data_IF_274034077032
#
_entry.id   IF_274034077032
#
_cell.length_a   1.000
_cell.length_b   1.000
_cell.length_c   1.000
_cell.angle_alpha   90.00
_cell.angle_beta   90.00
_cell.angle_gamma   90.00
#
_symmetry.space_group_name_H-M   'P 1'
#
loop_
_entity.id
_entity.type
_entity.pdbx_description
1 polymer ?
#
# COMPACT_ATOMS: atom_id res chain seq x y z
N UNK A 1 -5.41 -10.13 -19.27
CA UNK A 1 -5.20 -9.31 -18.92
C UNK A 1 -6.19 -8.97 -17.32
N UNK A 2 -5.98 -8.86 -16.50
CA UNK A 2 -6.18 -9.02 -15.34
C UNK A 2 -7.52 -7.98 -15.32
N UNK A 3 -8.59 -7.86 -14.96
CA UNK A 3 -9.75 -7.54 -14.57
C UNK A 3 -10.09 -6.69 -13.43
N UNK A 4 -10.58 -5.48 -13.20
CA UNK A 4 -11.06 -4.87 -11.62
C UNK A 4 -11.59 -5.92 -11.03
N UNK A 5 -12.47 -6.37 -11.60
CA UNK A 5 -13.75 -7.72 -11.19
C UNK A 5 -13.31 -8.70 -10.63
N UNK A 6 -11.71 -9.25 -11.38
CA UNK A 6 -10.87 -10.49 -10.98
C UNK A 6 -10.00 -10.18 -9.80
N UNK A 7 -9.93 -8.99 -9.73
CA UNK A 7 -8.86 -8.46 -8.07
C UNK A 7 -9.73 -7.88 -6.93
N UNK A 8 -8.82 -8.18 -5.73
CA UNK A 8 -9.45 -7.85 -4.30
C UNK A 8 -8.87 -6.83 -4.10
N UNK A 9 -8.66 -5.43 -3.72
CA UNK A 9 -7.82 -4.59 -3.33
C UNK A 9 -7.59 -4.40 -1.64
N UNK A 10 -6.30 -5.01 -1.29
CA UNK A 10 -6.09 -4.63 0.75
C UNK A 10 -5.32 -3.67 0.64
N UNK A 11 -5.82 -2.66 1.39
CA UNK A 11 -5.34 -1.59 2.16
C UNK A 11 -4.91 -1.77 3.78
N UNK A 12 -3.69 -2.17 3.82
CA UNK A 12 -2.95 -2.12 4.81
C UNK A 12 -3.02 -0.95 6.30
N UNK A 13 -4.06 -0.73 6.91
CA UNK A 13 -3.86 0.06 8.41
C UNK A 13 -3.49 0.13 9.49
N UNK A 14 -3.28 -1.37 9.80
CA UNK A 14 -3.22 -1.41 11.36
C UNK A 14 -2.36 -0.92 12.33
N UNK A 15 -1.61 -0.45 11.67
CA UNK A 15 -0.07 -0.22 12.30
C UNK A 15 -0.35 0.99 12.86
N UNK A 16 0.40 1.30 14.58
CA UNK A 16 0.51 2.09 15.04
C UNK A 16 0.75 3.89 15.23
N UNK A 17 1.64 3.75 13.93
CA UNK A 17 2.29 5.13 13.29
C UNK A 17 3.33 5.39 14.68
N UNK A 18 3.64 4.65 15.25
CA UNK A 18 4.40 5.40 16.80
C UNK A 18 5.58 6.66 16.36
N UNK A 19 6.60 6.22 15.39
CA UNK A 19 7.68 7.32 14.71
C UNK A 19 6.64 8.34 14.30
N UNK A 20 5.56 8.85 13.94
CA UNK A 20 5.01 9.81 13.52
C UNK A 20 4.49 10.67 14.69
N UNK A 21 4.39 10.54 15.52
CA UNK A 21 4.07 10.59 16.88
C UNK A 21 2.75 11.53 16.77
N UNK A 22 2.03 11.18 15.98
CA UNK A 22 0.65 12.09 16.15
C UNK A 22 -0.59 11.34 16.79
N UNK A 23 -0.23 10.52 17.70
CA UNK A 23 -1.54 9.52 18.14
C UNK A 23 -2.68 8.86 18.16
N UNK A 24 -2.59 8.59 16.23
CA UNK A 24 -3.32 8.04 15.66
C UNK A 24 -2.81 6.98 15.05
N UNK A 25 -3.34 6.07 13.90
CA UNK A 25 -2.86 5.59 12.64
C UNK A 25 -2.24 6.29 11.15
N UNK A 26 -1.60 6.34 10.57
CA UNK A 26 -1.25 7.20 9.62
C UNK A 26 -2.32 7.29 8.46
N UNK A 27 -2.72 6.49 8.10
CA UNK A 27 -4.07 5.89 7.68
C UNK A 27 -5.02 7.43 7.48
N UNK A 28 -4.92 8.34 8.83
CA UNK A 28 -5.83 9.00 9.07
C UNK A 28 -5.10 10.65 9.25
N UNK A 29 -4.00 10.70 8.80
CA UNK A 29 -2.99 11.83 8.62
C UNK A 29 -3.85 12.54 7.82
N UNK A 30 -3.77 14.13 8.04
CA UNK A 30 -4.48 15.30 6.99
C UNK A 30 -3.24 15.27 5.92
N UNK A 31 -4.03 15.08 4.45
CA UNK A 31 -3.28 15.57 3.52
C UNK A 31 -3.71 16.29 2.79
N UNK A 32 -4.27 17.70 2.76
CA UNK A 32 -4.27 18.92 1.95
C UNK A 32 -6.04 19.12 2.37
N UNK A 33 -6.24 18.51 3.52
CA UNK A 33 -7.53 19.28 4.25
C UNK A 33 -8.66 17.43 4.19
N UNK A 34 -7.92 16.51 4.06
CA UNK A 34 -8.71 15.20 3.95
C UNK A 34 -7.41 14.10 4.30
N UNK A 35 -8.38 12.83 5.51
CA UNK A 35 -7.60 11.81 5.67
C UNK A 35 -6.78 10.83 4.16
N UNK A 36 -5.75 10.77 4.56
CA UNK A 36 -4.90 9.82 3.41
C UNK A 36 -5.93 8.70 2.95
N UNK A 37 -6.18 8.21 3.69
CA UNK A 37 -6.90 6.35 3.76
C UNK A 37 -8.43 7.48 2.53
N UNK A 38 -8.82 8.02 2.59
CA UNK A 38 -9.91 8.69 1.41
C UNK A 38 -9.53 9.35 0.42
N UNK A 39 -7.52 9.70 0.22
CA UNK A 39 -7.15 9.78 -0.97
C UNK A 39 -6.93 8.88 -1.85
N UNK A 40 -6.40 7.31 -1.15
CA UNK A 40 -6.49 6.11 -1.63
C UNK A 40 -7.47 5.09 -2.48
N UNK A 41 -8.72 6.12 -1.21
CA UNK A 41 -9.67 5.28 -1.99
C UNK A 41 -10.56 5.89 -2.98
N UNK A 42 -10.71 7.22 -3.20
CA UNK A 42 -10.99 7.61 -4.44
C UNK A 42 -10.30 7.50 -5.39
N UNK A 43 -9.04 6.87 -6.01
CA UNK A 43 -8.29 6.15 -6.70
C UNK A 43 -8.84 4.51 -7.33
N UNK A 44 -9.18 4.18 -6.01
CA UNK A 44 -10.00 2.83 -6.11
C UNK A 44 -11.80 2.71 -6.00
N UNK A 45 -12.40 3.87 -6.65
CA UNK A 45 -13.61 4.10 -6.82
C UNK A 45 -14.15 2.70 -7.93
N UNK A 46 -13.20 2.31 -9.03
CA UNK A 46 -13.84 1.46 -9.51
C UNK A 46 -13.83 0.08 -9.46
N UNK A 47 -13.06 -0.23 -7.80
CA UNK A 47 -13.27 -1.56 -7.17
C UNK A 47 -14.33 -1.86 -6.66
N UNK A 48 -15.10 -2.91 -6.62
CA UNK A 48 -15.62 -3.62 -5.55
C UNK A 48 -15.90 -4.96 -4.49
N UNK A 49 -14.64 -4.81 -4.58
CA UNK A 49 -13.71 -5.89 -3.50
C UNK A 49 -12.85 -5.28 -2.97
N UNK A 50 -12.77 -4.06 -1.89
CA UNK A 50 -11.76 -3.26 -1.27
C UNK A 50 -11.83 -3.77 0.53
N UNK A 51 -10.67 -4.61 0.95
CA UNK A 51 -10.49 -4.64 2.04
C UNK A 51 -9.93 -3.50 2.69
N UNK A 52 -9.85 -2.88 3.92
CA UNK A 52 -9.36 -2.38 4.80
C UNK A 52 -8.88 -3.13 5.99
N UNK A 53 -7.88 -3.53 6.57
CA UNK A 53 -6.87 -3.95 7.54
C UNK A 53 -6.96 -2.88 8.82
N UNK A 54 -7.75 -2.93 9.67
CA UNK A 54 -7.75 -2.31 10.66
C UNK A 54 -7.28 -2.68 11.73
N UNK A 55 -6.46 -2.04 12.85
CA UNK A 55 -6.30 -2.02 14.16
C UNK A 55 -5.84 -1.38 15.08
N UNK A 56 -4.68 -0.29 15.60
CA UNK A 56 -4.42 0.75 15.97
C UNK A 56 -5.64 1.44 15.49
N UNK A 57 -6.57 2.08 16.74
CA UNK A 57 -7.78 3.76 16.44
C UNK A 57 -8.58 2.64 15.59
N UNK A 58 -9.22 1.53 15.27
CA UNK A 58 -9.59 0.99 14.30
C UNK A 58 -10.94 2.10 14.26
N UNK A 59 -11.65 2.24 15.42
CA UNK A 59 -13.39 2.67 15.27
C UNK A 59 -13.39 3.97 14.41
N UNK A 60 -12.12 4.78 14.64
CA UNK A 60 -11.89 6.15 13.68
C UNK A 60 -11.53 5.97 12.38
N UNK A 61 -10.88 5.15 12.10
CA UNK A 61 -10.83 4.54 10.34
C UNK A 61 -12.20 4.44 9.94
N UNK A 62 -12.51 3.12 10.43
CA UNK A 62 -13.98 2.67 10.46
C UNK A 62 -15.25 4.09 9.79
N UNK A 63 -15.00 4.52 10.73
CA UNK A 63 -16.09 5.68 10.89
C UNK A 63 -15.49 6.91 9.87
N UNK A 64 -14.44 7.23 9.49
CA UNK A 64 -13.92 7.98 8.49
C UNK A 64 -14.18 7.32 7.01
N UNK A 65 -13.46 6.10 6.84
CA UNK A 65 -14.25 5.32 5.47
C UNK A 65 -15.48 5.23 5.34
N UNK A 66 -16.87 5.16 6.06
CA UNK A 66 -18.01 4.81 5.79
C UNK A 66 -18.71 6.43 5.85
N UNK A 67 -17.88 7.06 6.16
CA UNK A 67 -18.36 8.79 5.85
C UNK A 67 -18.57 8.46 4.36
N UNK A 68 -17.26 8.37 3.41
CA UNK A 68 -16.85 8.67 2.10
C UNK A 68 -17.74 7.10 1.40
N UNK A 69 -17.46 6.17 1.97
CA UNK A 69 -18.36 4.34 1.13
C UNK A 69 -18.56 3.62 2.34
N UNK A 70 -19.88 2.63 1.79
CA UNK A 70 -20.48 1.86 2.73
C UNK A 70 -19.82 0.46 2.08
N UNK A 71 -19.75 0.16 1.31
CA UNK A 71 -19.07 -0.99 0.36
C UNK A 71 -17.80 -1.85 0.82
N UNK A 72 -17.57 -1.34 1.79
CA UNK A 72 -15.64 -1.87 2.66
C UNK A 72 -15.78 -2.78 3.23
N UNK A 73 -15.07 -3.59 3.29
CA UNK A 73 -14.90 -4.97 4.17
C UNK A 73 -13.68 -4.68 5.20
N UNK A 74 -14.06 -3.99 6.61
CA UNK A 74 -13.19 -4.40 7.11
C UNK A 74 -12.72 -5.80 7.94
N UNK A 75 -11.31 -5.78 8.24
CA UNK A 75 -10.51 -6.46 8.16
C UNK A 75 -10.04 -6.60 9.84
N UNK A 76 -10.22 -6.83 11.12
CA UNK A 76 -9.53 -6.38 12.52
C UNK A 76 -8.19 -7.35 12.34
N UNK A 77 -7.29 -6.87 12.89
CA UNK A 77 -6.07 -7.38 13.50
C UNK A 77 -6.32 -6.62 14.57
N UNK A 78 -6.53 -7.68 15.80
CA UNK A 78 -5.87 -7.33 17.18
C UNK A 78 -5.14 -7.37 17.78
N UNK A 79 -4.07 -8.21 16.69
CA UNK A 79 -2.44 -8.82 17.27
C UNK A 79 -1.53 -7.71 16.51
N UNK A 80 -1.84 -6.44 16.10
CA UNK A 80 -1.20 -5.58 15.38
C UNK A 80 0.21 -4.97 16.35
N UNK A 81 -0.05 -5.42 17.76
CA UNK A 81 1.13 -4.90 18.25
C UNK A 81 2.54 -5.91 18.21
N UNK A 82 1.74 -7.24 18.06
CA UNK A 82 2.51 -9.00 18.04
C UNK A 82 2.88 -9.11 16.67
N UNK A 83 2.34 -8.62 15.74
CA UNK A 83 2.93 -9.16 14.07
C UNK A 83 2.92 -8.51 13.29
N UNK A 84 3.33 -8.60 11.86
CA UNK A 84 3.97 -7.89 11.56
C UNK A 84 2.98 -7.98 10.06
N UNK A 85 3.14 -7.30 8.65
CA UNK A 85 2.71 -6.42 8.38
C UNK A 85 1.62 -7.80 7.16
N UNK A 86 2.30 -8.49 6.48
CA UNK A 86 2.33 -10.18 5.98
C UNK A 86 1.35 -10.69 6.72
N UNK A 87 1.33 -10.63 8.32
CA UNK A 87 0.10 -11.25 8.87
C UNK A 87 -1.21 -10.69 9.08
N UNK A 88 -0.71 -9.32 8.95
CA UNK A 88 -2.02 -8.32 8.46
C UNK A 88 -2.68 -8.63 7.34
N UNK A 89 -2.18 -8.86 6.27
CA UNK A 89 -2.18 -9.43 4.91
C UNK A 89 -3.52 -10.66 4.48
N UNK A 90 -2.71 -11.54 5.48
CA UNK A 90 -3.11 -12.68 5.36
C UNK A 90 -4.03 -12.87 6.19
N UNK A 91 -4.90 -12.34 6.96
CA UNK A 91 -5.75 -12.17 7.74
C UNK A 91 -7.14 -11.66 6.72
N UNK A 92 -6.32 -10.68 5.48
CA UNK A 92 -7.67 -10.02 4.24
C UNK A 92 -7.62 -10.88 3.27
N UNK A 93 -6.75 -11.92 3.19
CA UNK A 93 -6.37 -12.60 1.81
C UNK A 93 -7.67 -13.78 2.20
N UNK A 94 -8.42 -14.12 2.87
CA UNK A 94 -9.59 -15.00 2.58
C UNK A 94 -10.52 -14.27 2.16
N UNK A 95 -11.27 -15.25 1.47
CA UNK A 95 -12.14 -15.42 0.30
C UNK A 95 -11.46 -13.89 -0.67
N UNK A 96 -10.29 -14.06 -1.16
CA UNK A 96 -9.62 -13.22 -1.75
C UNK A 96 -10.80 -13.50 -3.55
N UNK A 97 -10.19 -12.95 -4.15
CA UNK A 97 -10.87 -12.89 -5.82
C UNK A 97 -8.59 -13.69 -6.07
N UNK A 98 -9.05 -13.76 -7.42
CA UNK A 98 -8.09 -14.37 -8.16
C UNK A 98 -6.15 -13.50 -8.22
N UNK A 99 -6.75 -12.21 -7.80
CA UNK A 99 -5.82 -11.28 -8.33
C UNK A 99 -6.07 -10.61 -6.93
N UNK A 100 -4.58 -10.15 -6.48
CA UNK A 100 -4.79 -9.07 -4.91
C UNK A 100 -4.29 -7.67 -5.06
N UNK A 101 -4.95 -6.71 -4.86
CA UNK A 101 -3.19 -5.38 -5.10
C UNK A 101 -3.60 -5.13 -3.92
N UNK A 102 -2.36 -4.98 -3.02
CA UNK A 102 -1.48 -4.55 -1.91
C UNK A 102 -1.32 -3.11 -1.90
N UNK A 103 -1.56 -2.31 -1.03
CA UNK A 103 -1.59 -1.09 -0.70
C UNK A 103 -1.08 -0.72 0.82
N UNK A 104 -0.26 -0.26 1.22
CA UNK A 104 0.07 0.54 2.68
C UNK A 104 -0.67 1.69 2.40
N UNK A 105 -1.30 1.72 4.15
CA UNK A 105 -2.07 3.06 4.70
C UNK A 105 -1.24 4.62 5.13
N UNK A 106 0.01 4.49 4.58
CA UNK A 106 0.80 5.39 4.44
C UNK A 106 1.84 5.94 3.57
N UNK A 107 0.42 5.91 2.12
CA UNK A 107 1.45 5.92 0.70
C UNK A 107 0.66 7.07 0.17
N UNK A 108 1.24 8.25 -0.03
CA UNK A 108 0.81 8.96 -0.91
C UNK A 108 1.15 9.04 -2.49
N UNK A 109 0.23 8.39 -2.99
CA UNK A 109 0.06 7.71 -4.94
C UNK A 109 -0.05 9.22 -5.65
N UNK A 110 0.63 9.16 -6.84
CA UNK A 110 0.75 10.06 -8.10
C UNK A 110 -0.33 9.29 -8.54
N UNK A 111 -1.55 10.02 -8.74
CA UNK A 111 -2.96 9.58 -9.47
C UNK A 111 -3.01 8.86 -11.17
N UNK A 112 -2.05 9.85 -11.88
CA UNK A 112 -2.18 9.06 -13.22
C UNK A 112 -1.12 7.94 -13.22
N UNK A 113 0.39 8.32 -12.12
CA UNK A 113 0.88 6.65 -12.75
C UNK A 113 0.04 5.21 -11.51
N UNK A 114 -0.49 5.92 -10.55
CA UNK A 114 -1.12 4.81 -10.09
C UNK A 114 -2.35 4.26 -11.05
N UNK A 115 -2.69 4.91 -11.66
CA UNK A 115 -4.04 4.36 -12.97
C UNK A 115 -3.38 3.53 -13.66
N UNK A 116 -2.50 3.86 -14.15
CA UNK A 116 -1.50 2.82 -15.32
C UNK A 116 -1.10 1.64 -14.54
N UNK A 117 -0.03 1.87 -13.35
CA UNK A 117 -0.64 0.65 -12.29
C UNK A 117 -2.16 -0.28 -12.35
N UNK A 118 -2.74 0.32 -12.45
CA UNK A 118 -4.02 -0.38 -12.15
C UNK A 118 -4.32 -1.07 -13.48
N UNK A 119 -4.13 -0.66 -14.77
CA UNK A 119 -4.53 -0.90 -16.10
C UNK A 119 -3.70 -1.89 -16.58
N UNK A 120 -2.09 -1.70 -16.07
CA UNK A 120 -1.75 -3.22 -16.47
C UNK A 120 -1.77 -4.38 -16.56
N UNK A 121 -1.37 -4.88 -17.67
CA UNK A 121 -2.37 -6.28 -17.54
C UNK A 121 -1.44 -7.52 -17.16
N UNK A 122 -0.31 -7.17 -16.41
CA UNK A 122 0.39 -8.13 -15.82
C UNK A 122 0.64 -8.33 -14.01
N UNK A 123 1.03 -9.17 -13.77
CA UNK A 123 1.64 -9.28 -11.85
C UNK A 123 2.37 -8.26 -12.07
N UNK A 124 2.32 -7.58 -11.08
CA UNK A 124 3.88 -6.34 -11.00
C UNK A 124 4.06 -6.00 -9.55
N UNK A 125 5.21 -5.65 -9.34
CA UNK A 125 5.86 -4.69 -8.41
C UNK A 125 6.33 -3.26 -8.59
N UNK A 126 5.49 -2.72 -7.58
CA UNK A 126 5.25 -0.89 -8.27
C UNK A 126 6.53 -0.89 -7.16
N UNK A 127 7.42 -0.17 -7.51
CA UNK A 127 9.42 1.01 -7.31
C UNK A 127 9.17 2.16 -7.46
N UNK A 128 9.87 2.84 -6.68
CA UNK A 128 9.85 4.23 -6.63
C UNK A 128 11.67 4.61 -6.36
N UNK A 129 12.11 5.57 -7.24
CA UNK A 129 13.01 6.13 -6.61
C UNK A 129 13.78 7.33 -5.56
N UNK A 130 12.21 6.72 -4.71
CA UNK A 130 12.33 7.84 -3.62
C UNK A 130 12.72 7.38 -2.15
N UNK A 131 14.16 7.78 -2.01
CA UNK A 131 14.79 7.25 -0.52
C UNK A 131 14.73 7.19 0.73
N UNK A 132 13.46 6.64 1.35
CA UNK A 132 13.23 6.52 2.89
C UNK A 132 14.10 5.47 3.30
N UNK A 133 14.77 6.46 4.72
CA UNK A 133 15.85 5.76 5.60
C UNK A 133 15.86 4.34 5.32
N UNK A 134 14.45 3.84 5.52
CA UNK A 134 14.04 2.25 6.66
C UNK A 134 13.26 1.33 5.77
N UNK A 135 13.80 1.76 4.16
CA UNK A 135 12.58 0.90 3.31
C UNK A 135 13.53 -0.40 2.72
N UNK A 136 12.75 -1.34 2.08
CA UNK A 136 13.47 -2.41 1.55
C UNK A 136 13.78 -1.63 0.04
N UNK A 137 14.35 -2.05 -0.73
CA UNK A 137 15.14 -2.32 -1.84
C UNK A 137 15.27 -2.72 -2.39
N UNK A 138 14.55 -2.77 -4.29
CA UNK A 138 14.72 -3.38 -4.82
C UNK A 138 15.49 -3.28 -6.14
N UNK A 139 16.18 -4.68 -6.48
CA UNK A 139 17.15 -4.33 -7.79
C UNK A 139 16.58 -4.45 -8.78
N UNK A 140 16.18 -3.65 -9.51
CA UNK A 140 15.61 -3.59 -11.11
C UNK A 140 16.38 -3.91 -12.13
N UNK A 141 16.51 -4.39 -13.32
CA UNK A 141 16.75 -4.49 -14.03
C UNK A 141 15.74 -5.33 -15.37
N UNK A 142 16.21 -4.77 -16.23
CA UNK A 142 15.70 -5.07 -17.45
C UNK A 142 14.11 -4.79 -17.49
N UNK A 143 13.68 -4.25 -16.52
CA UNK A 143 12.29 -3.62 -15.86
C UNK A 143 11.73 -4.73 -15.33
N UNK A 144 12.09 -5.65 -14.95
CA UNK A 144 12.45 -6.45 -13.78
C UNK A 144 12.58 -6.54 -12.20
N UNK A 145 11.90 -6.95 -11.39
CA UNK A 145 12.52 -6.95 -9.92
C UNK A 145 13.22 -8.23 -9.53
N UNK A 146 14.77 -7.91 -9.55
CA UNK A 146 15.20 -9.49 -9.35
C UNK A 146 15.44 -9.79 -7.77
N UNK A 147 15.13 -8.99 -6.68
CA UNK A 147 15.83 -9.19 -5.24
C UNK A 147 15.14 -8.30 -4.72
N UNK A 148 14.48 -8.44 -4.03
CA UNK A 148 13.89 -7.31 -3.07
C UNK A 148 14.20 -7.75 -1.25
N UNK A 149 15.18 -6.77 -0.88
CA UNK A 149 16.23 -6.76 0.49
C UNK A 149 16.04 -5.94 1.08
N UNK A 150 16.62 -5.93 2.42
CA UNK A 150 16.36 -4.38 3.38
C UNK A 150 17.66 -3.72 2.79
N UNK A 151 17.65 -2.30 2.39
CA UNK A 151 18.96 -1.10 2.48
C UNK A 151 19.07 -1.79 0.78
N UNK A 152 18.98 -2.50 -0.15
CA UNK A 152 19.89 -3.02 -1.58
C UNK A 152 19.01 -2.45 -2.42
N UNK A 153 19.48 -2.14 -3.57
CA UNK A 153 18.64 -2.07 -4.51
C UNK A 153 19.17 -0.79 -5.42
N UNK A 154 18.55 -0.17 -6.73
CA UNK A 154 18.72 0.79 -7.53
C UNK A 154 17.19 1.60 -7.39
N UNK A 155 16.41 1.22 -6.77
CA UNK A 155 15.05 1.64 -6.45
C UNK A 155 14.74 1.08 -5.19
N UNK A 156 13.36 1.63 -4.60
CA UNK A 156 12.49 0.84 -3.43
C UNK A 156 11.18 0.30 -3.67
N UNK A 157 10.76 -0.55 -2.72
CA UNK A 157 9.76 -0.54 -3.12
C UNK A 157 8.81 -0.41 -2.17
N UNK A 158 7.65 -0.03 -2.87
CA UNK A 158 6.80 0.76 -2.30
C UNK A 158 5.41 0.36 -1.32
N UNK A 159 5.74 -0.78 -1.07
CA UNK A 159 4.47 -1.86 -0.60
C UNK A 159 3.54 -1.94 -1.45
N UNK A 160 3.17 -2.05 -2.78
CA UNK A 160 2.18 -2.03 -3.68
C UNK A 160 2.74 -2.98 -4.35
N UNK A 161 1.53 -3.96 -5.03
CA UNK A 161 1.89 -4.84 -5.92
C UNK A 161 0.63 -5.52 -6.00
N UNK A 162 0.62 -6.08 -7.52
CA UNK A 162 -0.51 -6.30 -7.98
C UNK A 162 -0.16 -7.66 -8.62
N UNK A 163 -0.94 -9.01 -7.63
CA UNK A 163 -0.44 -10.56 -8.30
C UNK A 163 -1.47 -11.61 -7.62
N UNK A 164 -0.91 -12.48 -8.12
CA UNK A 164 -2.11 -13.82 -7.81
C UNK A 164 -1.88 -14.00 -6.34
N UNK A 165 -3.43 -13.83 -5.41
CA UNK A 165 -3.29 -14.23 -4.32
C UNK A 165 -2.76 -15.49 -3.58
N UNK A 166 -2.61 -16.18 -4.08
CA UNK A 166 -1.52 -17.40 -4.06
C UNK A 166 -0.31 -17.07 -3.75
N UNK A 167 0.47 -16.60 -4.30
CA UNK A 167 1.74 -16.07 -3.51
C UNK A 167 1.68 -14.86 -2.71
N UNK A 168 1.21 -14.48 -2.00
CA UNK A 168 0.69 -13.89 -1.09
C UNK A 168 0.41 -14.84 0.51
N UNK A 169 0.11 -15.88 0.15
CA UNK A 169 0.09 -17.06 0.94
C UNK A 169 1.16 -17.62 1.63
N UNK A 170 2.58 -17.00 1.95
CA UNK A 170 3.50 -17.42 2.57
C UNK A 170 3.75 -17.07 4.07
N UNK A 171 4.39 -18.03 4.60
CA UNK A 171 4.76 -17.84 6.25
C UNK A 171 5.62 -17.11 6.46
N UNK A 172 5.77 -15.50 6.24
CA UNK A 172 6.96 -15.01 6.44
C UNK A 172 5.92 -13.69 7.07
N UNK A 173 6.57 -12.87 8.23
CA UNK A 173 6.08 -12.27 9.06
C UNK A 173 6.22 -10.57 8.55
N UNK A 174 6.89 -10.55 6.59
CA UNK A 174 7.16 -9.42 6.06
C UNK A 174 6.31 -9.77 4.55
N UNK A 175 5.89 -8.96 3.60
CA UNK A 175 5.54 -9.39 2.63
C UNK A 175 6.32 -9.56 1.40
N UNK A 176 7.54 -8.82 1.61
CA UNK A 176 8.86 -8.67 0.41
C UNK A 176 9.42 -10.34 0.86
N UNK A 177 9.50 -11.00 1.76
CA UNK A 177 9.74 -12.12 2.22
C UNK A 177 9.07 -13.08 1.60
N UNK A 178 7.52 -13.23 1.49
CA UNK A 178 6.57 -13.69 0.69
C UNK A 178 6.41 -13.83 -0.67
N UNK A 179 6.96 -12.22 -1.22
CA UNK A 179 7.19 -11.94 -2.89
C UNK A 179 8.40 -12.93 -3.39
N UNK A 180 9.65 -12.49 -2.19
CA UNK A 180 10.96 -13.31 -2.91
C UNK A 180 11.10 -14.89 -3.84
N UNK A 181 10.34 -15.64 -3.24
CA UNK A 181 10.27 -17.29 -4.38
C UNK A 181 9.60 -16.74 -5.55
N UNK A 182 9.13 -15.67 -5.95
CA UNK A 182 8.46 -15.81 -7.34
C UNK A 182 8.94 -14.66 -8.20
N UNK A 183 10.04 -13.95 -7.16
CA UNK A 183 11.14 -13.06 -8.44
C UNK A 183 11.40 -13.73 -9.35
N UNK A 184 12.39 -13.25 -10.87
CA UNK A 184 11.66 -11.80 -11.44
C UNK A 184 10.32 -11.52 -11.08
N UNK A 185 9.82 -10.11 -11.14
CA UNK A 185 8.37 -10.10 -11.56
C UNK A 185 8.52 -8.64 -11.88
N UNK A 186 7.40 -8.70 -12.90
CA UNK A 186 7.57 -6.97 -13.73
C UNK A 186 7.26 -5.52 -12.94
N UNK A 187 8.67 -4.66 -12.80
CA UNK A 187 8.72 -3.67 -12.04
C UNK A 187 8.16 -2.70 -12.34
N UNK A 188 6.84 -1.74 -11.88
CA UNK A 188 6.23 -0.72 -12.38
C UNK A 188 6.51 0.81 -11.56
N UNK A 189 7.39 1.22 -12.28
CA UNK A 189 7.93 2.44 -11.79
C UNK A 189 6.41 3.57 -11.02
N UNK A 190 6.53 3.90 -10.09
CA UNK A 190 5.44 5.26 -9.15
C UNK A 190 5.54 5.89 -8.45
N UNK A 191 5.68 7.07 -8.99
CA UNK A 191 5.85 8.29 -8.08
C UNK A 191 4.63 8.64 -6.77
N UNK A 192 5.21 8.20 -5.00
CA UNK A 192 4.73 8.27 -4.49
C UNK A 192 5.41 9.12 -3.30
N UNK A 193 4.90 9.45 -2.13
CA UNK A 193 5.61 9.60 -0.68
C UNK A 193 5.09 8.50 0.24
N UNK A 194 6.13 7.63 1.15
CA UNK A 194 5.59 7.38 2.06
C UNK A 194 5.86 8.24 3.56
N UNK A 195 5.21 8.15 4.05
CA UNK A 195 4.88 9.03 5.58
C UNK A 195 4.72 8.24 7.02
N UNK A 196 6.35 8.22 7.80
CA UNK A 196 7.26 7.50 8.58
C UNK A 196 7.27 8.06 9.64
N UNK A 197 7.90 9.40 9.40
CA UNK A 197 8.12 10.36 10.33
C UNK A 197 7.12 11.74 9.96
N UNK A 198 7.60 12.80 11.29
CA UNK A 198 6.96 14.39 10.88
C UNK A 198 7.80 14.86 9.53
N UNK A 199 8.97 14.34 9.24
CA UNK A 199 9.74 14.45 7.98
C UNK A 199 9.22 14.58 7.05
N UNK A 200 8.89 13.33 6.87
CA UNK A 200 8.19 12.94 5.53
C UNK A 200 6.69 13.46 5.43
N UNK A 201 6.34 13.58 6.39
CA UNK A 201 4.51 14.25 6.28
C UNK A 201 5.15 15.80 5.74
N UNK A 202 5.65 15.98 5.82
CA UNK A 202 6.46 17.98 5.36
C UNK A 202 6.72 17.69 4.14
N UNK A 203 7.65 16.97 3.38
CA UNK A 203 8.11 16.29 2.20
C UNK A 203 6.82 16.07 2.09
N UNK A 204 6.09 15.02 2.05
CA UNK A 204 4.59 14.29 1.54
C UNK A 204 3.72 15.94 1.41
N UNK A 205 3.41 16.39 2.00
CA UNK A 205 2.70 17.78 2.00
C UNK A 205 3.55 18.70 0.58
N UNK A 206 4.48 18.87 1.08
CA UNK A 206 5.13 20.17 -0.47
C UNK A 206 4.75 19.56 -1.71
N UNK A 207 5.18 17.74 -1.80
CA UNK A 207 5.08 17.16 -2.99
C UNK A 207 3.57 17.34 -3.15
N UNK A 208 2.76 16.91 -2.58
CA UNK A 208 1.04 16.85 -2.82
C UNK A 208 1.13 18.38 -3.77
N UNK A 209 1.16 19.04 -3.31
CA UNK A 209 0.99 20.39 -3.34
C UNK A 209 1.46 20.56 -4.47
N UNK A 210 2.29 20.34 -4.63
CA UNK A 210 3.08 20.45 -6.56
C UNK A 210 2.55 19.66 -7.44
N UNK A 211 2.07 18.45 -7.18
CA UNK A 211 1.33 17.50 -8.07
C UNK A 211 -0.19 17.76 -8.56
N UNK A 212 -0.87 18.31 -7.50
CA UNK A 212 -2.20 18.96 -7.55
C UNK A 212 -2.07 20.47 -8.11
N UNK A 213 -0.97 20.99 -8.43
CA UNK A 213 -0.64 22.40 -9.47
C UNK A 213 -0.45 22.07 -10.58
N UNK A 214 -0.54 20.91 -11.29
CA UNK A 214 -0.39 20.31 -12.37
C UNK A 214 -1.11 19.22 -12.87
N UNK A 215 -2.41 19.13 -12.19
CA UNK A 215 -3.93 19.26 -13.01
C UNK A 215 -4.55 20.31 -12.98
#
# INVERSE_FOLDING_TARGET
MIKKTDATVIICCAGMGTRLGIGTTKALVDIGGEPLIIHQLKLLDAFDDIRVVVGFDAERVINVVNEYRKDIMFVCNYEYEHNGPADSLKKALLGSREYVITLDGDTVMNPKDFKQFLECPDECIAVTEDASCETIGAVVHDGEVEILAKKTGNMQWSGITKVCAEKLRGNSSHVYEVLTPYLPMRAFPLRLKEINTPKDYENAMEWFTMEMSEE
#
